data_IF_557126657171
#
_entry.id   IF_557126657171
#
_cell.length_a   1.000
_cell.length_b   1.000
_cell.length_c   1.000
_cell.angle_alpha   90.00
_cell.angle_beta   90.00
_cell.angle_gamma   90.00
#
_symmetry.space_group_name_H-M   'P 1'
#
loop_
_entity.id
_entity.type
_entity.pdbx_description
1 polymer ?
#
# COMPACT_ATOMS: atom_id res chain seq x y z
N UNK A 1 -19.26 21.59 -9.05
CA UNK A 1 -17.88 22.09 -8.93
C UNK A 1 -16.99 21.90 -9.69
N UNK A 2 -16.41 22.40 -10.58
CA UNK A 2 -15.30 22.13 -11.55
C UNK A 2 -14.33 21.04 -10.95
N UNK A 3 -13.67 19.73 -11.46
CA UNK A 3 -12.70 19.17 -11.00
C UNK A 3 -11.30 19.83 -12.13
N UNK A 4 -10.72 20.59 -11.20
CA UNK A 4 -9.05 21.37 -11.05
C UNK A 4 -8.37 20.35 -11.01
N UNK A 5 -7.99 19.76 -12.24
CA UNK A 5 -6.36 18.86 -12.09
C UNK A 5 -5.27 20.11 -12.78
N UNK A 6 -4.43 20.49 -11.68
CA UNK A 6 -3.40 21.06 -11.68
C UNK A 6 -2.37 20.59 -12.76
N UNK A 7 -2.34 20.65 -13.78
CA UNK A 7 -1.07 20.46 -15.03
C UNK A 7 0.61 21.39 -14.63
N UNK A 8 1.51 20.07 -14.20
CA UNK A 8 2.45 19.97 -14.01
C UNK A 8 3.46 19.64 -15.62
N UNK A 9 3.68 20.65 -16.18
CA UNK A 9 4.67 20.43 -17.12
C UNK A 9 5.77 19.78 -17.24
N UNK A 10 5.67 18.58 -17.37
CA UNK A 10 7.10 17.83 -17.40
C UNK A 10 7.57 17.42 -18.90
N UNK A 11 9.19 18.31 -18.94
CA UNK A 11 9.28 18.40 -20.21
C UNK A 11 9.48 17.24 -20.94
N UNK A 12 8.89 17.13 -22.51
CA UNK A 12 9.25 15.89 -23.23
C UNK A 12 8.07 14.73 -23.04
N UNK A 13 7.11 15.37 -22.51
CA UNK A 13 5.70 14.28 -22.00
C UNK A 13 4.37 14.79 -22.72
N UNK A 14 3.98 13.93 -23.74
CA UNK A 14 2.56 14.46 -24.06
C UNK A 14 1.19 14.58 -22.48
N UNK A 15 1.75 14.98 -21.50
CA UNK A 15 0.85 15.16 -20.61
C UNK A 15 -0.21 15.69 -21.24
N UNK A 16 -0.31 17.03 -21.65
CA UNK A 16 -1.81 17.80 -21.74
C UNK A 16 -2.30 16.81 -22.69
N UNK A 17 -2.12 16.32 -23.65
CA UNK A 17 -3.06 15.36 -24.25
C UNK A 17 -3.52 14.32 -23.46
N UNK A 18 -3.27 13.53 -22.69
CA UNK A 18 -3.78 12.92 -22.27
C UNK A 18 -4.50 12.94 -20.95
N UNK A 19 -4.28 14.05 -20.54
CA UNK A 19 -5.20 15.08 -19.17
C UNK A 19 -6.88 15.25 -20.47
N UNK A 20 -6.45 15.81 -21.53
CA UNK A 20 -7.41 16.00 -22.40
C UNK A 20 -8.36 15.04 -23.03
N UNK A 21 -7.12 14.03 -23.24
CA UNK A 21 -8.23 12.66 -23.46
C UNK A 21 -8.93 12.26 -22.43
N UNK A 22 -8.63 12.45 -21.30
CA UNK A 22 -9.29 11.27 -19.50
C UNK A 22 -10.41 12.47 -19.81
N UNK A 23 -10.22 13.89 -19.79
CA UNK A 23 -11.27 15.07 -19.67
C UNK A 23 -12.68 14.49 -20.84
N UNK A 24 -12.41 14.11 -22.10
CA UNK A 24 -13.07 14.06 -23.23
C UNK A 24 -13.81 12.78 -22.91
N UNK A 25 -13.01 11.52 -22.72
CA UNK A 25 -13.58 10.01 -22.77
C UNK A 25 -13.99 9.34 -21.68
N UNK A 26 -13.28 10.18 -20.50
CA UNK A 26 -13.54 9.51 -18.97
C UNK A 26 -14.27 10.66 -18.01
N UNK A 27 -15.02 11.70 -18.37
CA UNK A 27 -16.17 12.01 -17.70
C UNK A 27 -17.52 11.78 -17.15
N UNK A 28 -17.42 10.71 -16.11
CA UNK A 28 -18.47 10.32 -15.44
C UNK A 28 -19.04 11.03 -14.13
N UNK A 29 -20.51 11.36 -13.77
CA UNK A 29 -21.04 11.89 -12.47
C UNK A 29 -20.40 10.57 -11.20
N UNK A 30 -19.73 11.12 -10.23
CA UNK A 30 -18.67 10.32 -9.37
C UNK A 30 -20.05 9.33 -8.17
N UNK A 31 -20.72 9.43 -8.59
CA UNK A 31 -22.12 8.40 -8.54
C UNK A 31 -21.82 7.23 -9.31
N UNK A 32 -21.93 7.34 -10.36
CA UNK A 32 -21.50 6.55 -11.31
C UNK A 32 -20.63 6.31 -12.14
N UNK A 33 -19.59 6.62 -11.84
CA UNK A 33 -17.76 6.98 -12.23
C UNK A 33 -17.57 5.38 -11.72
N UNK A 34 -16.72 4.42 -12.30
CA UNK A 34 -16.15 3.09 -12.09
C UNK A 34 -14.98 3.51 -11.46
N UNK A 35 -14.30 4.81 -11.76
CA UNK A 35 -12.63 5.05 -11.42
C UNK A 35 -12.62 6.88 -11.58
N UNK A 36 -12.19 7.32 -10.11
CA UNK A 36 -12.11 8.36 -9.55
C UNK A 36 -11.16 8.87 -9.46
N UNK A 37 -10.44 9.59 -10.17
CA UNK A 37 -9.14 10.25 -9.84
C UNK A 37 -9.26 11.39 -9.07
N UNK A 38 -8.36 11.45 -7.83
CA UNK A 38 -8.67 13.08 -6.91
C UNK A 38 -7.35 12.99 -6.44
N UNK A 39 -7.05 14.49 -6.13
CA UNK A 39 -5.95 14.69 -5.02
C UNK A 39 -6.71 14.08 -3.56
N UNK A 40 -5.66 14.06 -2.97
CA UNK A 40 -5.83 13.58 -1.35
C UNK A 40 -6.79 14.75 -0.52
N UNK A 41 -6.34 16.30 -1.21
CA UNK A 41 -7.32 17.35 -0.02
C UNK A 41 -8.85 16.81 -1.07
N UNK A 42 -8.99 16.77 -2.11
CA UNK A 42 -10.39 16.58 -2.42
C UNK A 42 -11.33 15.79 -1.88
N UNK A 43 -10.50 14.32 -1.83
CA UNK A 43 -10.92 13.36 -1.08
C UNK A 43 -11.10 13.41 0.33
N UNK A 44 -11.07 14.41 1.08
CA UNK A 44 -11.51 14.45 2.55
C UNK A 44 -12.93 14.64 2.39
N UNK A 45 -13.93 13.85 3.49
CA UNK A 45 -15.16 13.49 3.17
C UNK A 45 -15.65 12.90 2.71
N UNK A 46 -14.53 12.30 2.00
CA UNK A 46 -15.26 10.91 0.82
C UNK A 46 -14.79 9.78 0.97
N UNK A 47 -15.12 8.41 0.78
CA UNK A 47 -14.83 7.18 0.72
C UNK A 47 -14.96 6.20 0.01
N UNK A 48 -14.27 5.03 -0.49
CA UNK A 48 -14.79 4.29 -1.50
C UNK A 48 -14.20 3.26 -1.05
N UNK A 49 -14.92 1.90 -1.45
CA UNK A 49 -14.26 0.22 -1.50
C UNK A 49 -13.19 0.13 -1.33
N UNK A 50 -12.18 0.76 -2.76
CA UNK A 50 -11.20 0.33 -2.89
C UNK A 50 -10.44 1.40 -3.49
N UNK A 51 -9.03 1.73 -2.80
CA UNK A 51 -8.23 2.99 -2.79
C UNK A 51 -6.96 2.33 -2.83
N UNK A 52 -6.12 3.34 -4.21
CA UNK A 52 -5.26 2.79 -4.60
C UNK A 52 -4.30 4.47 -4.47
N UNK A 53 -3.49 4.31 -3.26
CA UNK A 53 -2.21 5.38 -3.75
C UNK A 53 -1.59 5.28 -4.65
N UNK A 54 -0.95 6.21 -5.49
CA UNK A 54 -0.24 6.82 -6.43
C UNK A 54 1.08 6.98 -6.43
N UNK A 55 2.19 6.16 -6.89
CA UNK A 55 3.65 7.40 -7.18
C UNK A 55 4.07 8.82 -6.09
N UNK A 56 4.30 8.85 -5.29
CA UNK A 56 4.48 10.38 -5.07
C UNK A 56 4.01 11.19 -4.57
N UNK A 57 2.76 10.47 -4.23
CA UNK A 57 1.54 11.04 -3.44
C UNK A 57 2.01 12.40 -2.26
N UNK A 58 3.12 11.75 -1.54
CA UNK A 58 4.05 12.32 -0.53
C UNK A 58 5.24 11.76 -0.46
N UNK A 59 6.34 13.34 -0.75
CA UNK A 59 7.02 13.78 -1.31
C UNK A 59 8.26 14.23 0.14
N UNK A 60 8.18 14.07 1.27
CA UNK A 60 9.44 14.36 2.09
C UNK A 60 9.66 13.97 3.60
N UNK A 61 10.45 12.93 3.37
CA UNK A 61 11.49 12.68 4.73
C UNK A 61 10.64 11.97 5.87
N UNK A 62 10.55 10.41 5.37
CA UNK A 62 10.63 9.73 6.25
C UNK A 62 11.82 9.25 7.17
N UNK A 63 12.54 9.59 6.64
CA UNK A 63 13.83 9.58 8.03
C UNK A 63 12.94 10.90 9.14
N UNK A 64 12.22 11.48 9.44
CA UNK A 64 11.95 11.98 10.23
C UNK A 64 10.64 11.58 11.07
N UNK A 65 10.09 10.53 10.83
CA UNK A 65 9.02 9.72 11.31
C UNK A 65 9.38 9.05 12.95
N UNK A 66 10.38 9.07 13.33
CA UNK A 66 10.99 9.19 14.29
C UNK A 66 11.43 10.19 15.36
N UNK A 67 12.09 11.42 14.37
CA UNK A 67 12.36 12.67 15.27
C UNK A 67 10.66 13.19 15.89
N UNK A 68 11.09 13.41 16.86
CA UNK A 68 10.13 14.25 18.09
C UNK A 68 9.90 15.94 17.33
N UNK A 69 11.36 16.17 16.92
CA UNK A 69 11.12 17.48 16.37
C UNK A 69 11.44 17.66 14.99
N UNK A 70 11.18 16.57 14.27
CA UNK A 70 11.18 16.49 13.11
C UNK A 70 10.02 16.94 12.64
N UNK A 71 9.88 17.99 11.74
CA UNK A 71 8.70 18.68 10.94
C UNK A 71 9.06 17.72 9.73
N UNK A 72 8.29 16.29 9.70
CA UNK A 72 6.95 16.25 9.41
C UNK A 72 6.50 16.95 9.49
N UNK A 73 5.74 18.00 8.50
CA UNK A 73 4.70 18.77 8.87
C UNK A 73 3.39 18.32 9.63
N UNK A 74 3.05 18.82 9.93
CA UNK A 74 1.57 17.88 10.49
C UNK A 74 0.78 17.74 9.37
N UNK A 75 0.57 18.37 8.56
CA UNK A 75 0.07 18.62 7.18
C UNK A 75 0.39 17.16 6.49
N UNK A 76 1.31 17.44 6.00
CA UNK A 76 1.96 15.75 5.30
C UNK A 76 1.24 13.99 6.39
N UNK A 77 1.08 13.99 7.81
CA UNK A 77 1.01 13.00 8.27
C UNK A 77 -0.49 13.04 8.16
N UNK A 78 -1.05 14.50 8.22
CA UNK A 78 -2.61 14.45 7.72
C UNK A 78 -3.05 14.02 6.32
N UNK A 79 -2.23 14.61 5.51
CA UNK A 79 -2.60 13.95 4.18
C UNK A 79 -2.50 12.69 4.20
N UNK A 80 -1.68 11.94 4.81
CA UNK A 80 -1.46 10.28 4.79
C UNK A 80 -2.45 9.54 5.41
N UNK A 81 -2.75 10.58 6.21
CA UNK A 81 -4.07 9.79 7.47
C UNK A 81 -5.56 10.37 6.47
N UNK A 82 -5.26 11.20 6.03
CA UNK A 82 -6.71 11.00 4.98
C UNK A 82 -6.38 10.17 4.01
N UNK A 83 -5.64 10.15 3.09
CA UNK A 83 -5.07 9.05 2.07
C UNK A 83 -5.63 7.93 2.92
N UNK A 84 -5.10 7.38 3.85
CA UNK A 84 -5.55 5.39 3.65
C UNK A 84 -6.83 5.58 5.03
N UNK A 85 -7.45 6.29 5.30
CA UNK A 85 -8.98 6.55 5.90
C UNK A 85 -10.04 6.49 4.99
N UNK A 86 -9.59 7.09 3.32
CA UNK A 86 -10.24 7.16 2.04
C UNK A 86 -10.81 5.65 2.17
N UNK A 87 -10.69 4.71 1.91
CA UNK A 87 -10.83 2.91 1.85
C UNK A 87 -11.77 2.59 2.71
N UNK A 88 -12.39 1.97 2.35
CA UNK A 88 -13.81 1.35 3.10
C UNK A 88 -13.20 -0.26 3.34
N UNK A 89 -12.79 -0.85 2.29
CA UNK A 89 -12.31 -2.74 2.23
C UNK A 89 -10.81 -2.91 2.01
N UNK A 90 -10.80 -1.65 0.66
CA UNK A 90 -9.15 -2.52 0.44
C UNK A 90 -8.51 -0.95 -0.35
N UNK A 91 -7.16 -0.97 0.37
CA UNK A 91 -6.15 -0.14 -0.02
C UNK A 91 -5.29 -0.50 -0.52
N UNK A 92 -4.93 -0.24 -1.47
CA UNK A 92 -3.27 -0.65 -2.29
C UNK A 92 -2.21 0.68 -1.71
N UNK A 93 -1.82 0.25 -1.01
CA UNK A 93 -0.20 1.10 -0.76
C UNK A 93 0.80 1.48 -1.85
N UNK A 94 1.17 2.67 -1.78
CA UNK A 94 2.34 3.29 -2.33
C UNK A 94 3.51 2.94 -1.54
N UNK A 95 4.97 2.80 -2.58
CA UNK A 95 6.16 2.19 -1.67
C UNK A 95 6.46 3.47 -0.40
N UNK A 96 5.71 4.69 -0.97
CA UNK A 96 6.01 5.84 0.51
C UNK A 96 5.33 5.04 1.99
N UNK A 97 4.02 4.28 1.68
CA UNK A 97 3.31 3.86 2.57
C UNK A 97 3.88 2.65 2.99
N UNK A 98 4.48 1.62 2.68
CA UNK A 98 5.43 0.68 2.79
C UNK A 98 6.61 1.37 3.85
N UNK A 99 7.44 2.00 3.39
CA UNK A 99 8.34 2.68 4.24
C UNK A 99 7.72 3.13 5.52
N UNK A 100 6.22 3.91 5.81
CA UNK A 100 5.55 4.10 7.00
C UNK A 100 5.56 2.77 7.87
N UNK A 101 5.21 1.90 6.70
CA UNK A 101 4.76 0.91 7.75
C UNK A 101 6.45 0.08 8.68
N UNK A 102 7.24 0.12 7.86
CA UNK A 102 8.83 -0.61 7.67
C UNK A 102 9.11 0.55 9.35
N UNK A 103 9.32 1.63 9.14
CA UNK A 103 9.90 3.09 10.18
C UNK A 103 8.79 2.69 11.31
N UNK A 104 7.71 2.26 11.52
CA UNK A 104 6.78 2.09 12.55
C UNK A 104 7.20 0.69 13.14
N UNK A 105 7.61 -0.08 12.39
CA UNK A 105 7.57 -1.72 12.81
C UNK A 105 6.26 -2.44 12.53
N UNK A 106 5.51 -2.16 12.20
CA UNK A 106 4.19 -2.51 12.12
C UNK A 106 4.63 -3.53 11.26
N UNK A 107 3.58 -5.08 11.81
CA UNK A 107 3.97 -6.37 11.45
C UNK A 107 2.94 -6.76 10.56
N UNK A 108 1.89 -6.24 10.38
CA UNK A 108 0.61 -6.74 9.58
C UNK A 108 0.19 -8.21 9.87
N UNK A 109 0.45 -8.93 11.02
CA UNK A 109 0.49 -10.03 11.41
C UNK A 109 -1.25 -10.45 12.51
N UNK A 110 -1.47 -11.85 12.62
CA UNK A 110 -2.43 -11.59 13.46
C UNK A 110 -2.30 -13.32 13.54
N UNK A 111 -3.28 -13.38 14.73
CA UNK A 111 -3.78 -14.64 15.64
C UNK A 111 -4.50 -15.00 15.18
N UNK A 112 -4.39 -16.40 14.61
CA UNK A 112 -4.88 -17.76 13.94
C UNK A 112 -5.24 -18.62 14.29
N UNK A 113 -6.07 -19.49 14.55
CA UNK A 113 -6.32 -20.97 14.71
C UNK A 113 -5.10 -21.70 14.03
N UNK A 114 -4.56 -22.68 14.91
CA UNK A 114 -3.98 -24.30 13.52
C UNK A 114 -4.30 -24.21 12.63
N UNK A 115 -5.82 -24.97 13.01
CA UNK A 115 -6.71 -25.55 11.95
C UNK A 115 -6.48 -24.45 10.31
N UNK A 116 -6.53 -22.94 10.57
CA UNK A 116 -6.35 -22.37 9.38
C UNK A 116 -4.97 -22.41 8.88
N UNK A 117 -4.10 -23.37 8.97
CA UNK A 117 -2.82 -23.53 8.52
C UNK A 117 -2.57 -24.60 7.31
N UNK A 118 -2.82 -24.69 6.25
CA UNK A 118 -2.58 -25.69 5.21
C UNK A 118 -1.71 -26.37 5.28
N UNK A 119 -1.96 -27.77 5.09
CA UNK A 119 -0.84 -29.04 5.27
C UNK A 119 0.41 -28.66 4.24
N UNK A 120 1.63 -28.62 4.73
CA UNK A 120 2.98 -28.78 4.37
C UNK A 120 3.61 -26.89 4.41
N UNK A 121 2.52 -26.24 5.09
CA UNK A 121 3.43 -24.43 5.20
C UNK A 121 4.16 -24.93 5.40
N UNK A 122 4.85 -23.71 4.43
CA UNK A 122 6.84 -23.28 5.02
C UNK A 122 6.25 -21.90 5.69
N UNK A 123 7.68 -21.83 6.83
CA UNK A 123 7.50 -20.20 7.29
C UNK A 123 7.83 -19.48 6.33
N UNK A 124 7.27 -18.55 6.18
CA UNK A 124 7.60 -17.31 5.30
C UNK A 124 8.45 -16.40 5.76
N UNK A 125 9.86 -16.64 6.53
CA UNK A 125 10.61 -15.84 7.08
C UNK A 125 12.34 -16.81 7.08
N UNK A 126 12.10 -18.39 7.33
CA UNK A 126 13.19 -19.05 7.82
C UNK A 126 12.65 -20.52 6.99
N UNK A 127 11.56 -20.43 6.26
CA UNK A 127 11.41 -21.59 5.09
C UNK A 127 11.45 -23.02 5.57
N UNK A 128 11.41 -23.26 7.71
CA UNK A 128 10.77 -24.64 7.83
C UNK A 128 9.60 -24.74 8.15
N UNK A 129 8.82 -25.98 8.17
CA UNK A 129 7.39 -26.34 8.46
C UNK A 129 6.84 -25.42 9.65
N UNK A 130 5.62 -24.99 8.76
CA UNK A 130 4.99 -24.19 10.32
C UNK A 130 3.82 -25.77 10.59
N UNK A 131 3.60 -25.72 11.81
CA UNK A 131 3.12 -27.12 12.52
C UNK A 131 1.52 -26.17 13.06
N UNK A 132 0.96 -26.97 12.07
CA UNK A 132 -0.45 -26.53 11.79
C UNK A 132 -1.05 -27.18 13.09
N UNK A 133 -0.80 -28.13 13.67
CA UNK A 133 -1.12 -28.67 15.05
C UNK A 133 -0.65 -27.92 16.58
N UNK A 134 -0.30 -27.16 16.16
CA UNK A 134 -0.33 -25.92 17.48
C UNK A 134 -2.06 -25.22 17.30
N UNK A 135 -2.32 -24.90 18.62
CA UNK A 135 -3.51 -24.35 18.91
C UNK A 135 -3.56 -22.90 18.10
N UNK A 136 -2.03 -22.37 18.14
CA UNK A 136 -2.22 -21.05 17.76
C UNK A 136 -1.19 -20.67 16.72
N UNK A 137 -1.19 -20.06 16.00
CA UNK A 137 -0.39 -19.77 14.40
C UNK A 137 -0.24 -18.24 14.22
N UNK A 138 1.14 -17.44 13.99
CA UNK A 138 0.72 -16.48 13.43
C UNK A 138 0.96 -15.91 11.90
N UNK A 139 -0.33 -15.46 11.01
CA UNK A 139 -0.49 -15.28 10.12
C UNK A 139 -0.04 -13.52 9.72
N UNK A 140 0.68 -13.55 8.86
CA UNK A 140 1.24 -12.35 7.73
C UNK A 140 0.58 -12.35 6.74
N UNK A 141 -0.63 -10.99 6.87
CA UNK A 141 -1.42 -10.84 5.42
C UNK A 141 -0.88 -10.29 3.90
N UNK A 142 -0.96 -10.82 3.48
CA UNK A 142 -0.60 -10.55 1.59
C UNK A 142 -1.12 -8.75 1.90
N UNK A 143 -0.23 -7.92 0.81
CA UNK A 143 -0.69 -6.29 0.78
C UNK A 143 -0.52 -6.29 -0.69
N UNK A 144 -1.48 -5.81 -1.36
CA UNK A 144 -1.32 -5.05 -2.52
C UNK A 144 -0.52 -3.87 -2.52
N UNK A 145 0.98 -2.95 -3.23
CA UNK A 145 1.57 -2.39 -3.39
C UNK A 145 1.61 -1.80 -4.70
N UNK A 146 1.51 -0.52 -4.77
CA UNK A 146 1.78 0.16 -6.39
C UNK A 146 3.04 0.90 -6.42
N UNK A 147 4.16 0.17 -7.00
CA UNK A 147 5.06 0.24 -7.00
C UNK A 147 5.85 0.89 -8.98
N UNK A 148 6.38 1.89 -9.04
CA UNK A 148 6.34 2.35 -10.41
C UNK A 148 5.63 2.01 -11.46
N UNK A 149 4.61 2.53 -11.05
CA UNK A 149 3.27 2.21 -11.84
C UNK A 149 2.57 0.65 -12.28
N UNK A 150 3.44 -0.78 -11.38
CA UNK A 150 2.76 -1.40 -11.54
C UNK A 150 2.34 -2.18 -10.24
N UNK A 151 1.23 -2.69 -10.18
CA UNK A 151 0.44 -3.47 -9.07
C UNK A 151 1.18 -4.90 -8.73
N UNK A 152 1.76 -4.75 -7.42
CA UNK A 152 2.11 -5.94 -7.11
C UNK A 152 1.74 -6.59 -6.03
N UNK A 153 1.39 -7.48 -5.75
CA UNK A 153 0.86 -8.21 -4.31
C UNK A 153 2.54 -8.91 -3.76
N UNK A 154 2.66 -7.93 -2.50
CA UNK A 154 3.78 -8.78 -1.43
C UNK A 154 2.85 -9.80 -0.56
N UNK A 155 3.20 -11.28 -0.82
CA UNK A 155 2.88 -12.39 -0.13
C UNK A 155 2.67 -12.59 1.22
N UNK A 156 1.78 -12.78 1.78
CA UNK A 156 1.23 -13.19 2.78
C UNK A 156 1.88 -14.70 3.33
N UNK A 157 1.50 -14.72 4.32
CA UNK A 157 1.92 -16.28 4.81
C UNK A 157 1.93 -16.75 6.45
N UNK A 158 2.09 -17.56 6.84
CA UNK A 158 2.41 -18.39 8.30
C UNK A 158 3.91 -18.01 8.82
N UNK A 159 3.95 -17.57 9.77
CA UNK A 159 5.18 -17.69 10.70
C UNK A 159 5.14 -19.39 11.69
N UNK A 160 6.22 -19.30 11.79
CA UNK A 160 6.74 -20.72 12.71
C UNK A 160 6.63 -19.70 13.97
N UNK A 161 6.36 -20.40 14.97
CA UNK A 161 6.65 -19.85 16.68
C UNK A 161 7.89 -19.29 16.65
N UNK A 162 9.22 -19.67 16.59
CA UNK A 162 10.37 -18.75 16.76
C UNK A 162 10.24 -17.53 15.93
N UNK A 163 10.37 -17.58 14.68
CA UNK A 163 10.14 -16.75 14.04
C UNK A 163 8.77 -15.50 14.58
N UNK A 164 7.90 -15.33 15.09
CA UNK A 164 6.61 -14.87 15.34
C UNK A 164 7.10 -13.76 16.70
N UNK A 165 8.09 -14.91 17.81
CA UNK A 165 8.72 -14.44 18.92
C UNK A 165 10.03 -13.42 18.81
N UNK A 166 10.74 -13.36 17.69
CA UNK A 166 11.81 -13.03 17.40
C UNK A 166 11.75 -11.38 16.77
N UNK A 167 12.00 -10.39 17.19
CA UNK A 167 11.98 -8.74 16.41
C UNK A 167 12.38 -9.27 15.16
N UNK A 168 11.98 -8.11 14.23
CA UNK A 168 12.57 -8.83 12.68
C UNK A 168 13.88 -8.97 12.19
N UNK A 169 14.26 -10.34 12.14
CA UNK A 169 15.70 -10.73 11.72
C UNK A 169 16.31 -9.88 10.66
N UNK A 170 17.60 -9.46 10.42
CA UNK A 170 18.45 -9.46 9.04
C UNK A 170 18.45 -10.54 8.08
N UNK A 171 17.21 -11.40 7.87
CA UNK A 171 17.72 -12.58 7.30
C UNK A 171 17.09 -12.41 5.69
N UNK A 172 18.00 -11.49 4.46
CA UNK A 172 17.57 -11.21 3.26
C UNK A 172 17.12 -12.85 2.62
N UNK A 173 15.92 -13.50 1.99
CA UNK A 173 16.12 -14.84 1.25
C UNK A 173 16.34 -14.11 -0.27
N UNK A 174 16.62 -14.91 -1.01
CA UNK A 174 16.45 -14.67 -2.61
C UNK A 174 15.45 -15.37 -2.72
N UNK A 175 14.08 -15.01 -3.12
CA UNK A 175 12.63 -15.40 -3.38
C UNK A 175 11.55 -14.20 -3.94
N UNK A 176 10.12 -14.98 -4.26
CA UNK A 176 9.77 -13.88 -4.37
C UNK A 176 9.55 -12.86 -3.16
N UNK A 177 9.11 -11.54 -3.38
CA UNK A 177 8.98 -10.71 -2.34
C UNK A 177 7.90 -11.06 -1.53
N UNK A 178 8.35 -11.54 0.01
CA UNK A 178 7.01 -11.17 0.77
C UNK A 178 7.15 -10.16 1.46
N UNK A 179 5.10 -9.44 1.85
CA UNK A 179 5.35 -8.93 3.05
C UNK A 179 6.16 -8.89 4.36
N UNK A 180 6.73 -9.95 4.80
CA UNK A 180 7.65 -9.46 5.60
C UNK A 180 9.24 -9.03 5.66
N UNK A 181 9.51 -9.84 3.58
CA UNK A 181 11.04 -9.33 3.28
C UNK A 181 10.97 -8.15 3.43
N UNK A 182 9.51 -7.15 2.59
CA UNK A 182 9.36 -5.75 2.44
C UNK A 182 9.31 -4.83 3.59
N UNK A 183 9.00 -5.38 4.87
CA UNK A 183 9.05 -4.62 6.00
C UNK A 183 10.19 -4.73 6.80
N UNK A 184 11.06 -5.60 6.29
CA UNK A 184 12.60 -5.80 6.90
C UNK A 184 13.36 -4.23 6.76
N UNK A 185 14.12 -3.82 7.41
CA UNK A 185 15.40 -2.65 7.91
C UNK A 185 15.62 -2.99 6.10
N UNK A 186 15.46 -2.34 4.74
CA UNK A 186 16.38 -2.12 3.51
C UNK A 186 16.78 -0.25 3.28
N UNK A 187 17.62 -0.45 2.93
CA UNK A 187 18.51 0.66 2.91
C UNK A 187 18.60 1.26 1.38
N UNK A 188 18.01 2.73 0.94
CA UNK A 188 18.25 3.40 -0.75
C UNK A 188 16.53 2.98 -1.13
N UNK A 189 15.84 4.52 -1.07
CA UNK A 189 14.48 4.49 -1.76
C UNK A 189 14.69 6.15 -2.14
N UNK A 190 14.66 6.10 -3.51
CA UNK A 190 14.88 7.65 -4.39
C UNK A 190 13.60 8.67 -4.15
N UNK A 191 13.59 9.37 -3.25
CA UNK A 191 12.00 9.81 -3.08
C UNK A 191 12.09 11.14 -4.36
N UNK A 192 12.89 11.55 -5.24
CA UNK A 192 12.87 12.51 -6.03
C UNK A 192 12.25 13.19 -6.91
N UNK A 193 10.83 12.20 -7.32
CA UNK A 193 9.89 12.43 -8.36
C UNK A 193 8.33 12.45 -7.60
N UNK A 194 7.69 13.35 -7.15
CA UNK A 194 6.07 13.82 -6.90
C UNK A 194 4.90 14.03 -7.41
N UNK A 195 3.90 13.39 -7.51
CA UNK A 195 2.60 14.00 -7.98
C UNK A 195 1.57 13.13 -6.95
N UNK A 196 0.60 14.35 -6.30
CA UNK A 196 -0.07 14.23 -4.97
C UNK A 196 -1.38 13.65 -5.69
N UNK A 197 -1.34 12.54 -6.29
CA UNK A 197 -2.18 11.88 -7.00
C UNK A 197 -2.76 10.93 -5.88
N UNK A 198 -4.21 10.20 -6.27
CA UNK A 198 -4.79 9.01 -5.55
C UNK A 198 -5.67 8.44 -6.71
N UNK A 199 -5.67 7.11 -7.25
CA UNK A 199 -6.98 6.59 -7.88
C UNK A 199 -7.98 5.60 -7.13
N UNK A 200 -9.06 5.60 -7.38
CA UNK A 200 -10.47 5.60 -6.33
C UNK A 200 -11.05 4.72 -7.23
N UNK A 201 -11.30 3.39 -6.70
CA UNK A 201 -12.47 2.71 -7.55
C UNK A 201 -13.60 2.52 -6.67
N UNK A 202 -15.22 3.15 -6.93
CA UNK A 202 -15.99 3.27 -6.32
C UNK A 202 -16.85 1.72 -6.26
N UNK A 203 -16.45 1.33 -7.38
CA UNK A 203 -17.72 -0.24 -7.34
C UNK A 203 -16.73 -0.54 -8.54
N UNK A 204 -16.18 -1.72 -8.18
CA UNK A 204 -15.24 -3.34 -8.65
C UNK A 204 -16.41 -4.14 -8.82
N UNK A 205 -16.42 -4.22 -10.67
CA UNK A 205 -17.64 -5.58 -10.87
C UNK A 205 -17.03 -6.72 -9.77
N UNK A 206 -17.97 -7.63 -9.34
CA UNK A 206 -17.43 -8.77 -8.59
C UNK A 206 -16.44 -9.18 -9.10
N UNK A 207 -15.24 -9.28 -9.12
CA UNK A 207 -13.64 -10.41 -9.65
C UNK A 207 -14.16 -11.56 -9.90
N UNK A 208 -14.09 -11.96 -10.80
CA UNK A 208 -14.43 -13.67 -11.03
C UNK A 208 -13.49 -14.01 -9.91
N UNK A 209 -14.63 -15.36 -9.12
CA UNK A 209 -14.23 -16.09 -8.48
C UNK A 209 -13.58 -17.23 -9.42
N UNK A 210 -12.11 -17.51 -8.89
CA UNK A 210 -11.37 -18.63 -9.53
C UNK A 210 -12.00 -19.65 -9.12
N UNK A 211 -13.04 -20.15 -9.67
CA UNK A 211 -13.15 -22.10 -9.70
C UNK A 211 -12.30 -22.35 -10.02
#
# INVERSE_FOLDING_TARGET
>A
MGNKVNMYNYSGSNTPRHVQLLKTRCSAPQDTAQITFSTIHKAKGMEWDHVVLLEGALTTCLSHVNDPRGVLGRDEINLLYVSVTRAKKYLTVNATMLEVLRLSKERMEVVVGGEEVQEGCLCVQCEEPVDGKKLLVTKVFAMNVMMSCELTTLEGGYLCHACSTQPYPDVPGEGRPTLVSALQPYQDYDYSRTARLMLMCGRLPPQPTTD
#
